data_IF_648476280783
#
_entry.id   IF_648476280783
#
_cell.length_a   1.000
_cell.length_b   1.000
_cell.length_c   1.000
_cell.angle_alpha   90.00
_cell.angle_beta   90.00
_cell.angle_gamma   90.00
#
_symmetry.space_group_name_H-M   'P 1'
#
loop_
_entity.id
_entity.type
_entity.pdbx_description
1 polymer ?
#
# COMPACT_ATOMS: atom_id res chain seq x y z
N UNK A 1 43.36 57.57 31.57
CA UNK A 1 42.14 57.93 30.98
C UNK A 1 41.48 56.77 30.81
N UNK A 2 40.18 56.24 31.55
CA UNK A 2 39.42 55.45 31.36
C UNK A 2 38.19 55.05 30.92
N UNK A 3 37.44 54.44 29.87
CA UNK A 3 36.40 54.37 29.31
C UNK A 3 35.29 53.93 30.03
N UNK A 4 34.20 54.92 30.31
CA UNK A 4 32.62 54.65 30.71
C UNK A 4 32.00 53.54 30.13
N UNK A 5 31.57 52.81 30.97
CA UNK A 5 30.48 51.60 30.81
C UNK A 5 29.15 51.90 30.73
N UNK A 6 28.71 52.45 29.53
CA UNK A 6 27.38 52.55 28.73
C UNK A 6 26.43 51.14 29.55
N UNK A 7 25.04 51.46 30.19
CA UNK A 7 23.99 50.16 30.44
C UNK A 7 22.99 50.40 29.45
N UNK A 8 23.54 49.47 28.46
CA UNK A 8 21.94 48.82 27.29
C UNK A 8 21.16 48.53 28.13
N UNK A 9 19.89 49.43 28.50
CA UNK A 9 18.40 48.90 28.96
C UNK A 9 17.63 48.00 28.09
N UNK A 10 17.92 46.61 28.05
CA UNK A 10 17.37 45.76 26.86
C UNK A 10 15.72 45.82 27.33
N UNK A 11 14.82 47.02 26.85
CA UNK A 11 13.78 46.83 26.90
C UNK A 11 12.97 45.70 26.50
N UNK A 12 12.29 44.87 26.89
CA UNK A 12 11.52 43.57 26.35
C UNK A 12 10.21 44.23 26.36
N UNK A 13 9.63 44.23 25.04
CA UNK A 13 8.21 44.24 24.55
C UNK A 13 7.27 42.78 24.95
N UNK A 14 6.13 43.37 25.83
CA UNK A 14 5.21 42.20 26.25
C UNK A 14 4.39 42.07 24.99
N UNK A 15 4.05 41.07 24.19
CA UNK A 15 3.44 40.88 23.44
C UNK A 15 1.96 39.90 24.39
N UNK A 16 0.91 40.34 24.64
CA UNK A 16 0.14 39.43 24.94
C UNK A 16 -0.65 38.34 24.06
N UNK A 17 -0.77 37.12 24.86
CA UNK A 17 -1.24 35.97 23.93
C UNK A 17 -2.70 36.37 23.19
N UNK A 18 -2.12 36.67 21.60
CA UNK A 18 -3.79 36.98 20.55
C UNK A 18 -4.46 35.68 20.96
N UNK A 19 -5.50 35.71 21.78
CA UNK A 19 -6.31 34.53 21.99
C UNK A 19 -7.69 34.99 20.88
N UNK A 20 -7.06 34.53 19.31
CA UNK A 20 -8.40 34.48 18.43
C UNK A 20 -9.49 33.30 18.57
N UNK A 21 -10.54 34.24 19.68
CA UNK A 21 -11.66 33.09 19.97
C UNK A 21 -12.47 33.33 18.51
N UNK A 22 -12.22 32.14 17.83
CA UNK A 22 -13.42 31.38 16.49
C UNK A 22 -14.38 31.00 17.27
N UNK A 23 -15.52 31.60 17.02
CA UNK A 23 -16.50 31.15 17.17
C UNK A 23 -16.67 30.54 16.18
N UNK A 24 -17.53 28.90 16.14
CA UNK A 24 -17.90 27.92 15.07
C UNK A 24 -19.55 28.50 15.34
N UNK A 25 -20.37 28.87 14.25
CA UNK A 25 -21.49 28.76 13.87
C UNK A 25 -22.31 27.26 13.95
N UNK A 26 -23.39 27.18 15.04
CA UNK A 26 -23.91 26.05 15.00
C UNK A 26 -24.78 25.50 13.41
N UNK A 27 -24.07 24.60 13.11
CA UNK A 27 -24.32 24.44 11.76
C UNK A 27 -25.44 23.59 12.24
N UNK A 28 -26.86 24.25 11.17
CA UNK A 28 -28.53 23.74 11.38
C UNK A 28 -27.55 22.00 9.99
N UNK A 29 -28.42 20.83 10.80
CA UNK A 29 -27.92 19.54 10.24
C UNK A 29 -28.36 19.47 8.99
N UNK A 30 -27.33 19.26 7.80
CA UNK A 30 -28.61 19.46 6.45
C UNK A 30 -29.64 18.29 6.69
N UNK A 31 -30.70 18.93 5.86
CA UNK A 31 -31.80 17.87 5.64
C UNK A 31 -31.03 16.73 4.76
N UNK A 32 -31.63 15.87 5.87
CA UNK A 32 -31.37 14.20 5.15
C UNK A 32 -31.79 13.95 4.34
N UNK A 33 -31.06 13.39 3.25
CA UNK A 33 -32.43 13.02 1.46
C UNK A 33 -32.82 11.79 2.35
N UNK A 34 -34.05 11.74 1.77
CA UNK A 34 -35.22 10.69 2.10
C UNK A 34 -33.89 9.69 1.60
N UNK A 35 -34.39 8.38 2.93
CA UNK A 35 -33.94 7.10 2.38
C UNK A 35 -33.61 6.66 1.13
N UNK A 36 -32.58 6.15 0.69
CA UNK A 36 -31.86 5.14 -0.13
C UNK A 36 -32.40 3.93 0.05
N UNK A 37 -33.06 3.37 -1.08
CA UNK A 37 -33.90 2.24 -1.10
C UNK A 37 -32.85 1.47 -0.94
N UNK A 38 -33.48 0.45 -0.17
CA UNK A 38 -32.58 -0.76 0.53
C UNK A 38 -32.78 -1.65 -0.67
N UNK A 39 -32.08 -1.64 -1.42
CA UNK A 39 -32.01 -3.51 -2.23
C UNK A 39 -30.85 -4.78 -1.75
N UNK A 40 -32.52 -5.18 -1.34
CA UNK A 40 -32.01 -6.58 -0.78
C UNK A 40 -32.26 -7.37 -1.54
N UNK A 41 -30.30 -7.98 -1.83
CA UNK A 41 -29.98 -9.00 -2.77
C UNK A 41 -30.14 -10.55 -2.22
N UNK A 42 -31.77 -11.07 -2.82
CA UNK A 42 -32.08 -12.55 -2.46
C UNK A 42 -31.04 -13.24 -2.40
N UNK A 43 -30.71 -13.80 -1.13
CA UNK A 43 -29.30 -15.01 -0.78
C UNK A 43 -30.08 -16.19 -1.31
N UNK A 44 -29.64 -16.82 -2.81
CA UNK A 44 -29.86 -17.98 -3.25
C UNK A 44 -29.73 -18.72 -2.27
N UNK A 45 -29.83 -19.35 -1.44
CA UNK A 45 -30.25 -20.67 -0.12
C UNK A 45 -29.78 -21.92 -1.45
N UNK A 46 -28.99 -22.72 -1.86
CA UNK A 46 -28.22 -23.79 -2.61
C UNK A 46 -29.19 -25.00 -2.16
N UNK A 47 -30.39 -25.05 -2.26
CA UNK A 47 -31.36 -26.43 -1.43
C UNK A 47 -30.21 -27.81 -1.54
N UNK A 48 -29.44 -27.85 -0.26
CA UNK A 48 -29.25 -29.55 -0.38
C UNK A 48 -30.27 -30.66 -0.79
N UNK A 49 -30.42 -31.52 -1.46
CA UNK A 49 -29.99 -32.79 -1.44
C UNK A 49 -30.44 -32.91 -2.76
N UNK A 50 -29.38 -33.71 -3.42
CA UNK A 50 -29.16 -35.36 -4.22
C UNK A 50 -27.12 -35.84 -4.60
N UNK A 51 -27.69 -36.95 -4.41
CA UNK A 51 -26.24 -37.37 -4.00
C UNK A 51 -26.06 -38.22 -5.85
N UNK A 52 -25.52 -38.22 -6.82
CA UNK A 52 -24.51 -39.18 -6.77
C UNK A 52 -23.22 -38.23 -7.92
N UNK A 53 -22.25 -39.05 -8.30
CA UNK A 53 -20.77 -38.73 -8.85
C UNK A 53 -20.64 -38.80 -9.79
N UNK A 54 -19.46 -38.29 -10.53
CA UNK A 54 -18.39 -38.27 -11.72
C UNK A 54 -18.81 -36.70 -12.41
N UNK A 55 -17.46 -35.97 -12.65
CA UNK A 55 -16.25 -36.02 -12.77
C UNK A 55 -16.06 -35.61 -14.22
N UNK A 56 -15.54 -34.78 -14.46
CA UNK A 56 -14.57 -34.39 -15.96
C UNK A 56 -13.58 -32.85 -15.42
N UNK A 57 -12.21 -33.60 -14.81
CA UNK A 57 -11.08 -33.96 -15.17
C UNK A 57 -10.85 -33.06 -16.24
N UNK A 58 -9.92 -31.99 -15.68
CA UNK A 58 -8.77 -31.39 -16.65
C UNK A 58 -7.81 -31.43 -16.61
N UNK A 59 -6.92 -32.81 -16.41
CA UNK A 59 -5.43 -33.16 -16.45
C UNK A 59 -4.16 -32.68 -15.44
N UNK A 60 -4.58 -33.53 -13.98
CA UNK A 60 -3.06 -33.98 -13.94
C UNK A 60 -1.78 -33.49 -14.97
N UNK A 61 -1.41 -32.81 -13.55
CA UNK A 61 0.26 -32.91 -13.60
C UNK A 61 0.64 -32.97 -12.25
N UNK A 62 1.20 -34.01 -11.60
CA UNK A 62 1.86 -33.92 -9.91
C UNK A 62 2.59 -32.35 -9.68
N UNK A 63 1.95 -31.11 -9.68
CA UNK A 63 2.69 -30.29 -9.02
C UNK A 63 2.08 -29.91 -7.62
N UNK A 64 2.75 -29.27 -6.84
CA UNK A 64 1.75 -28.67 -5.09
C UNK A 64 1.17 -27.98 -5.44
N UNK A 65 0.00 -27.55 -4.84
CA UNK A 65 -0.67 -26.67 -5.23
C UNK A 65 0.28 -25.52 -5.02
N UNK A 66 -0.11 -24.51 -5.59
CA UNK A 66 0.36 -22.78 -5.83
C UNK A 66 0.05 -22.19 -4.56
N UNK A 67 0.40 -21.50 -3.79
CA UNK A 67 -0.18 -20.48 -3.12
C UNK A 67 -1.18 -19.60 -3.40
N UNK A 68 -2.34 -19.84 -3.56
CA UNK A 68 -3.09 -18.26 -4.09
C UNK A 68 -2.65 -17.18 -2.99
N UNK A 69 -3.62 -15.92 -3.88
CA UNK A 69 -3.34 -14.70 -3.25
C UNK A 69 -4.58 -14.56 -2.01
N UNK A 70 -3.82 -14.24 -0.52
CA UNK A 70 -4.99 -14.09 0.52
C UNK A 70 -6.27 -12.94 0.29
N UNK A 71 -7.29 -12.97 0.89
CA UNK A 71 -7.95 -11.87 0.61
C UNK A 71 -7.41 -10.65 1.67
N UNK A 72 -7.74 -9.42 0.61
CA UNK A 72 -7.47 -8.15 1.55
C UNK A 72 -6.77 -7.34 0.00
N UNK A 73 -5.99 -6.14 0.96
CA UNK A 73 -5.21 -5.59 0.18
C UNK A 73 -3.71 -5.58 1.15
N UNK A 74 -2.61 -5.60 -0.25
CA UNK A 74 -1.41 -5.36 0.85
C UNK A 74 -1.15 -3.61 1.34
N UNK A 75 -1.02 -4.15 2.93
CA UNK A 75 -0.54 -2.91 3.87
C UNK A 75 -2.07 -1.92 4.60
N UNK A 76 -2.94 -2.77 4.22
CA UNK A 76 -4.52 -2.68 4.94
C UNK A 76 -4.81 -2.67 5.89
N UNK A 77 -4.06 -3.52 6.68
CA UNK A 77 -4.03 -4.32 7.87
C UNK A 77 -5.34 -3.89 8.71
N UNK A 78 -5.85 -2.11 9.09
CA UNK A 78 -6.25 -1.66 10.11
C UNK A 78 -8.22 -2.07 9.19
N UNK A 79 -8.21 -2.39 7.50
CA UNK A 79 -9.36 -2.72 6.89
C UNK A 79 -9.59 -3.76 6.56
N UNK A 80 -9.20 -5.11 6.70
CA UNK A 80 -9.04 -6.55 6.31
C UNK A 80 -7.84 -6.86 5.32
N UNK A 81 -6.85 -6.11 5.34
CA UNK A 81 -5.53 -6.17 4.52
C UNK A 81 -4.75 -7.54 5.21
N UNK A 82 -4.01 -7.48 4.08
CA UNK A 82 -2.67 -8.27 5.06
C UNK A 82 -1.50 -7.56 4.57
N UNK A 83 -0.23 -8.53 5.50
CA UNK A 83 0.93 -7.54 5.72
C UNK A 83 1.84 -8.85 5.08
N UNK A 84 2.72 -8.48 4.27
CA UNK A 84 3.51 -9.27 3.34
C UNK A 84 4.44 -10.46 4.02
N UNK A 85 5.19 -9.61 4.85
CA UNK A 85 5.82 -10.43 5.47
C UNK A 85 4.98 -11.54 6.08
N UNK A 86 3.90 -11.34 6.87
CA UNK A 86 3.31 -12.69 8.12
C UNK A 86 2.57 -13.34 7.21
N UNK A 87 1.77 -13.18 5.77
CA UNK A 87 1.40 -13.92 5.26
C UNK A 87 2.49 -15.33 4.24
N UNK A 88 3.83 -14.49 3.87
CA UNK A 88 4.84 -15.14 3.30
C UNK A 88 5.66 -16.41 4.15
N UNK A 89 5.90 -15.78 5.29
CA UNK A 89 6.47 -16.51 6.46
C UNK A 89 8.28 -17.06 5.94
N UNK A 90 8.43 -16.11 5.33
CA UNK A 90 10.00 -16.19 4.77
C UNK A 90 10.90 -15.86 6.01
N UNK A 91 11.84 -16.49 5.88
CA UNK A 91 12.99 -15.78 6.83
C UNK A 91 13.51 -14.85 6.09
N UNK A 92 13.67 -13.42 6.95
CA UNK A 92 14.06 -12.26 6.89
C UNK A 92 14.77 -11.51 5.95
N UNK A 93 15.87 -12.60 5.39
CA UNK A 93 17.21 -12.83 5.13
C UNK A 93 16.97 -13.08 3.73
N UNK A 94 15.80 -14.17 2.94
CA UNK A 94 15.08 -14.02 1.98
C UNK A 94 14.32 -12.89 1.55
N UNK A 95 13.33 -12.65 2.31
CA UNK A 95 12.48 -11.26 2.11
C UNK A 95 12.66 -10.54 1.69
N UNK A 96 14.18 -9.52 2.80
CA UNK A 96 14.84 -8.58 2.28
C UNK A 96 15.34 -8.81 0.58
N UNK A 97 16.03 -9.80 0.39
CA UNK A 97 16.59 -9.68 -0.95
C UNK A 97 15.58 -9.91 -2.12
N UNK A 98 14.43 -10.82 -1.85
CA UNK A 98 13.71 -11.01 -2.96
C UNK A 98 13.03 -9.35 -3.17
N UNK A 99 13.22 -8.55 -1.92
CA UNK A 99 11.76 -7.30 -1.79
C UNK A 99 13.35 -6.22 -2.60
N UNK A 100 14.40 -6.49 -2.01
CA UNK A 100 15.66 -5.15 -2.83
C UNK A 100 15.43 -5.64 -4.60
N UNK A 101 15.54 -7.25 -4.97
CA UNK A 101 16.03 -7.09 -6.30
C UNK A 101 14.51 -6.46 -7.24
N UNK A 102 13.26 -6.83 -6.58
CA UNK A 102 11.98 -6.36 -6.81
C UNK A 102 12.29 -4.72 -7.54
N UNK A 103 12.34 -4.09 -6.20
CA UNK A 103 12.72 -2.66 -6.43
C UNK A 103 14.06 -2.57 -7.30
N UNK A 104 15.23 -3.13 -7.60
CA UNK A 104 16.20 -2.53 -8.65
C UNK A 104 15.24 -2.88 -10.03
N UNK A 105 14.76 -4.26 -10.00
CA UNK A 105 13.87 -4.16 -11.38
C UNK A 105 12.85 -3.42 -11.91
N UNK A 106 12.39 -2.50 -10.63
CA UNK A 106 10.81 -2.35 -10.63
C UNK A 106 12.22 -0.74 -10.76
N UNK A 107 13.08 -0.48 -10.86
CA UNK A 107 13.88 1.21 -10.94
C UNK A 107 14.44 1.01 -12.42
N UNK A 108 14.66 -0.16 -13.25
CA UNK A 108 15.15 -0.25 -14.31
C UNK A 108 14.04 -0.23 -15.56
N UNK A 109 12.93 -1.58 -15.37
CA UNK A 109 12.24 -1.38 -16.09
C UNK A 109 10.85 -0.56 -16.03
N UNK A 110 10.48 0.20 -14.89
CA UNK A 110 9.02 0.64 -14.68
C UNK A 110 9.48 1.88 -14.55
N UNK A 111 8.58 2.99 -14.52
CA UNK A 111 7.91 4.28 -14.54
C UNK A 111 8.00 4.26 -12.47
N UNK A 112 8.71 4.88 -12.75
CA UNK A 112 8.65 5.50 -10.90
C UNK A 112 7.79 6.02 -10.67
N UNK A 113 7.34 7.40 -11.33
CA UNK A 113 6.09 8.30 -10.85
C UNK A 113 4.56 7.66 -11.04
N UNK A 114 4.61 6.42 -11.58
CA UNK A 114 3.26 6.10 -12.28
C UNK A 114 2.44 4.80 -11.15
N UNK A 115 1.29 4.97 -10.97
CA UNK A 115 0.97 4.11 -10.12
C UNK A 115 0.61 2.80 -10.89
N UNK A 116 0.77 1.32 -9.65
CA UNK A 116 0.74 0.23 -10.71
C UNK A 116 0.01 -0.03 -11.87
N UNK A 117 -1.39 0.23 -12.03
CA UNK A 117 -2.49 0.37 -12.87
C UNK A 117 -1.72 0.72 -13.89
N UNK A 118 -1.14 1.86 -14.44
CA UNK A 118 -0.45 2.51 -15.20
C UNK A 118 0.81 2.24 -15.72
N UNK A 119 1.67 1.15 -15.24
CA UNK A 119 2.46 0.65 -15.64
C UNK A 119 2.00 -0.30 -17.22
N UNK A 120 3.43 -0.06 -17.74
CA UNK A 120 3.25 -1.24 -19.17
C UNK A 120 3.06 -2.47 -18.77
N UNK A 121 2.26 -3.46 -19.29
CA UNK A 121 2.13 -4.68 -18.98
C UNK A 121 3.17 -5.48 -19.49
N UNK A 122 3.82 -5.19 -21.04
CA UNK A 122 4.76 -5.98 -21.57
C UNK A 122 6.66 -5.81 -20.50
N UNK A 123 6.01 -4.71 -19.80
CA UNK A 123 7.32 -4.16 -18.58
C UNK A 123 7.23 -5.39 -17.55
N UNK A 124 6.06 -5.18 -17.35
CA UNK A 124 5.71 -6.36 -15.92
C UNK A 124 6.11 -7.63 -16.09
N UNK A 125 5.54 -8.08 -17.48
CA UNK A 125 6.00 -9.23 -17.49
C UNK A 125 7.47 -9.81 -17.50
N UNK A 126 8.65 -8.70 -17.85
CA UNK A 126 9.97 -8.79 -17.86
C UNK A 126 10.48 -8.94 -16.46
N UNK A 127 9.78 -7.75 -15.64
CA UNK A 127 10.36 -7.92 -14.23
C UNK A 127 9.36 -9.22 -13.82
N UNK A 128 8.52 -10.01 -13.50
CA UNK A 128 8.01 -11.11 -13.40
C UNK A 128 9.23 -11.95 -13.43
N UNK A 129 9.22 -12.66 -14.80
CA UNK A 129 10.26 -13.32 -15.59
C UNK A 129 11.02 -13.37 -14.52
N UNK A 130 12.17 -11.92 -14.57
CA UNK A 130 13.67 -11.87 -14.24
C UNK A 130 13.71 -12.12 -12.61
N UNK A 131 12.37 -11.87 -12.00
CA UNK A 131 12.23 -12.60 -10.65
C UNK A 131 12.07 -13.38 -10.31
N UNK A 132 11.59 -14.48 -11.18
CA UNK A 132 11.69 -15.89 -10.61
C UNK A 132 12.63 -16.51 -11.03
N UNK A 133 13.40 -15.81 -12.31
CA UNK A 133 14.95 -16.22 -12.82
C UNK A 133 16.22 -16.21 -11.46
N UNK A 134 15.60 -14.80 -10.60
CA UNK A 134 16.84 -14.76 -9.74
C UNK A 134 16.39 -15.63 -7.86
N UNK A 135 15.10 -15.70 -8.23
CA UNK A 135 14.46 -16.41 -6.62
C UNK A 135 13.26 -17.58 -7.40
N UNK A 136 14.04 -18.51 -7.41
CA UNK A 136 13.05 -20.14 -7.79
C UNK A 136 11.29 -20.13 -7.11
N UNK A 137 11.87 -20.14 -5.08
CA UNK A 137 10.82 -19.72 -4.39
C UNK A 137 9.61 -18.95 -5.33
N UNK A 138 9.29 -18.07 -5.57
CA UNK A 138 8.37 -17.64 -6.24
C UNK A 138 7.38 -18.07 -7.53
N UNK A 139 8.30 -19.50 -8.13
CA UNK A 139 7.29 -20.06 -8.71
C UNK A 139 6.30 -20.88 -8.08
N UNK A 140 6.41 -21.30 -6.29
CA UNK A 140 5.19 -21.63 -6.05
C UNK A 140 4.16 -21.33 -5.78
N UNK A 141 4.00 -19.66 -6.13
CA UNK A 141 2.93 -18.34 -5.35
C UNK A 141 2.02 -18.85 -7.02
N UNK A 142 0.92 -18.27 -6.79
CA UNK A 142 -0.07 -18.49 -7.96
C UNK A 142 -0.52 -16.85 -8.71
N UNK A 143 -0.41 -17.11 -9.97
CA UNK A 143 -0.33 -15.62 -10.80
C UNK A 143 0.88 -14.21 -10.39
N UNK A 144 2.04 -14.51 -9.98
CA UNK A 144 2.37 -14.22 -9.28
C UNK A 144 2.12 -12.80 -8.35
N UNK A 145 1.90 -13.32 -7.66
CA UNK A 145 0.95 -11.76 -6.77
C UNK A 145 1.42 -11.26 -5.72
N UNK A 146 3.04 -12.21 -5.57
CA UNK A 146 4.02 -11.73 -4.43
C UNK A 146 5.08 -10.42 -5.27
N UNK A 147 5.59 -10.84 -6.35
CA UNK A 147 5.89 -9.60 -6.47
C UNK A 147 5.32 -8.60 -6.93
N UNK A 148 4.37 -8.59 -7.70
CA UNK A 148 3.18 -7.69 -7.60
C UNK A 148 2.70 -6.93 -6.81
N UNK A 149 2.65 -7.64 -5.32
CA UNK A 149 2.51 -6.89 -4.43
C UNK A 149 3.51 -6.29 -3.68
N UNK A 150 4.86 -6.63 -3.80
CA UNK A 150 6.17 -5.74 -4.08
C UNK A 150 6.12 -4.71 -4.68
N UNK A 151 5.86 -4.89 -5.60
CA UNK A 151 6.07 -3.87 -6.93
C UNK A 151 4.75 -2.50 -6.16
N UNK A 152 3.47 -2.98 -6.08
CA UNK A 152 2.45 -2.35 -5.47
C UNK A 152 3.01 -1.10 -4.44
N UNK A 153 3.64 -1.87 -3.05
CA UNK A 153 4.07 -1.39 -1.91
C UNK A 153 5.24 -0.06 -2.39
N UNK A 154 6.46 -0.62 -3.20
CA UNK A 154 7.25 -0.09 -3.75
C UNK A 154 6.83 1.47 -4.52
N UNK A 155 5.85 1.24 -5.72
CA UNK A 155 5.88 2.42 -6.32
C UNK A 155 4.28 3.32 -5.30
N UNK A 156 4.11 3.10 -4.53
CA UNK A 156 3.17 3.70 -3.63
C UNK A 156 4.15 4.47 -2.65
N UNK A 157 5.23 3.96 -1.97
CA UNK A 157 6.31 4.18 -1.07
C UNK A 157 7.08 5.54 -1.83
N UNK A 158 7.62 5.68 -2.99
CA UNK A 158 8.04 5.91 -4.08
C UNK A 158 7.76 7.51 -4.29
N UNK A 159 6.44 7.95 -4.65
CA UNK A 159 5.60 8.68 -4.55
C UNK A 159 5.21 9.47 -3.64
N UNK A 160 5.00 8.85 -2.25
CA UNK A 160 5.08 9.42 -1.22
C UNK A 160 6.48 10.47 -0.41
N UNK A 161 7.84 9.82 -0.82
CA UNK A 161 8.75 10.17 -0.35
C UNK A 161 9.35 11.36 -1.85
N UNK A 162 9.24 11.18 -2.96
CA UNK A 162 9.18 12.14 -3.97
C UNK A 162 8.31 13.36 -3.56
N UNK A 163 7.15 13.47 -2.93
CA UNK A 163 6.60 14.52 -2.69
C UNK A 163 6.99 15.35 -1.41
N UNK A 164 7.78 14.81 -0.27
CA UNK A 164 8.21 15.24 0.99
C UNK A 164 9.64 16.08 1.14
N UNK A 165 10.52 14.85 -0.42
CA UNK A 165 11.92 15.58 -0.32
C UNK A 165 12.19 16.90 -1.14
N UNK A 166 11.53 17.61 -1.87
CA UNK A 166 10.82 18.71 -2.25
C UNK A 166 10.27 19.65 -1.31
N UNK A 167 9.95 19.59 -0.33
CA UNK A 167 9.99 20.70 0.72
C UNK A 167 10.73 21.03 2.32
N UNK A 168 11.47 20.37 1.91
CA UNK A 168 12.73 20.31 3.39
C UNK A 168 13.97 21.00 3.03
N UNK A 169 14.22 21.74 1.92
CA UNK A 169 15.53 22.08 1.18
C UNK A 169 15.67 23.86 1.69
N UNK A 170 15.62 24.31 2.77
CA UNK A 170 16.13 25.60 3.18
C UNK A 170 15.30 25.88 5.05
N UNK A 171 16.48 25.85 5.45
CA UNK A 171 16.86 26.48 6.49
C UNK A 171 18.10 26.32 7.36
#
# INVERSE_FOLDING_TARGET
>A
MAPTRTHQRRIHQYFPPLTVRTRFAVESPPFLPSLTLRTDFPKSEPNRDDPTSSTTTSDSENTRPLISKPSGEVTRHKRGGYGLKEELNWNEGLYKAVQKRVHELAKEHLYLHGTFPKQDKAKLEIVYAEAKKSFPVLNEYQGDWVVEDFLRVYLRNTKTRGKGAAAGGSR
#
